data_IF_867245098513
#
_entry.id   IF_867245098513
#
_cell.length_a   1.000
_cell.length_b   1.000
_cell.length_c   1.000
_cell.angle_alpha   90.00
_cell.angle_beta   90.00
_cell.angle_gamma   90.00
#
_symmetry.space_group_name_H-M   'P 1'
#
loop_
_entity.id
_entity.type
_entity.pdbx_description
1 polymer ?
#
# COMPACT_ATOMS: atom_id res chain seq x y z
N UNK A 1 19.32 -25.73 -54.80
CA UNK A 1 17.67 -25.48 -54.38
C UNK A 1 17.19 -25.80 -53.17
N UNK A 2 16.14 -24.83 -52.76
CA UNK A 2 15.40 -25.27 -51.57
C UNK A 2 15.74 -26.22 -49.94
N UNK A 3 16.90 -25.21 -49.39
CA UNK A 3 17.81 -25.57 -48.59
C UNK A 3 16.61 -25.09 -46.77
N UNK A 4 15.97 -24.05 -47.26
CA UNK A 4 14.70 -23.46 -46.50
C UNK A 4 13.20 -23.53 -46.74
N UNK A 5 12.82 -25.15 -46.22
CA UNK A 5 11.82 -25.54 -45.70
C UNK A 5 11.07 -24.99 -45.23
N UNK A 6 10.82 -24.00 -45.80
CA UNK A 6 10.04 -22.63 -44.56
C UNK A 6 8.79 -23.48 -43.93
N UNK A 7 8.09 -24.13 -44.33
CA UNK A 7 7.58 -25.57 -43.44
C UNK A 7 8.24 -26.50 -41.96
N UNK A 8 9.85 -26.53 -41.70
CA UNK A 8 10.64 -27.26 -40.71
C UNK A 8 10.82 -26.04 -40.07
N UNK A 9 11.24 -24.68 -40.66
CA UNK A 9 11.95 -23.55 -39.65
C UNK A 9 10.20 -23.28 -39.04
N UNK A 10 8.84 -23.37 -39.70
CA UNK A 10 8.00 -22.76 -38.85
C UNK A 10 7.26 -24.31 -38.09
N UNK A 11 8.10 -25.36 -38.54
CA UNK A 11 7.37 -26.14 -37.73
C UNK A 11 8.13 -26.28 -36.59
N UNK A 12 9.43 -26.20 -36.06
CA UNK A 12 10.21 -25.57 -35.09
C UNK A 12 10.24 -24.54 -34.68
N UNK A 13 9.78 -23.50 -34.99
CA UNK A 13 8.93 -22.30 -34.19
C UNK A 13 7.85 -22.48 -33.66
N UNK A 14 7.23 -23.17 -34.48
CA UNK A 14 5.53 -23.55 -33.69
C UNK A 14 5.55 -24.35 -32.71
N UNK A 15 6.71 -25.47 -32.46
CA UNK A 15 7.27 -26.58 -31.39
C UNK A 15 7.49 -25.62 -30.53
N UNK A 16 8.87 -24.93 -30.67
CA UNK A 16 9.22 -23.84 -29.74
C UNK A 16 8.66 -23.26 -28.61
N UNK A 17 7.45 -22.33 -29.84
CA UNK A 17 6.61 -21.41 -29.29
C UNK A 17 5.38 -22.28 -28.61
N UNK A 18 4.75 -23.01 -28.84
CA UNK A 18 4.07 -24.09 -28.23
C UNK A 18 4.54 -24.36 -26.68
N UNK A 19 5.95 -25.03 -26.67
CA UNK A 19 6.45 -24.88 -25.60
C UNK A 19 6.60 -23.61 -24.22
N UNK A 20 7.36 -22.98 -25.12
CA UNK A 20 7.33 -21.66 -24.48
C UNK A 20 6.02 -20.95 -23.59
N UNK A 21 4.80 -21.12 -24.70
CA UNK A 21 3.53 -21.04 -23.93
C UNK A 21 3.03 -21.49 -22.69
N UNK A 22 3.44 -22.96 -23.00
CA UNK A 22 3.45 -24.19 -22.14
C UNK A 22 4.00 -23.15 -20.04
N UNK A 23 5.51 -23.07 -20.99
CA UNK A 23 6.49 -22.33 -19.68
C UNK A 23 5.69 -21.05 -18.97
N UNK A 24 5.47 -20.69 -19.91
CA UNK A 24 4.79 -19.06 -19.48
C UNK A 24 3.57 -18.78 -19.07
N UNK A 25 2.77 -20.08 -19.22
CA UNK A 25 1.45 -20.13 -18.60
C UNK A 25 1.59 -20.73 -16.88
N UNK A 26 3.00 -21.67 -17.21
CA UNK A 26 2.76 -22.09 -15.98
C UNK A 26 3.48 -21.35 -14.74
N UNK A 27 4.26 -20.56 -15.40
CA UNK A 27 5.21 -19.11 -14.42
C UNK A 27 4.03 -18.44 -14.28
N UNK A 28 3.12 -18.08 -15.14
CA UNK A 28 2.10 -16.76 -14.43
C UNK A 28 0.88 -17.51 -13.77
N UNK A 29 0.88 -18.53 -13.69
CA UNK A 29 -0.10 -19.63 -12.78
C UNK A 29 0.43 -19.54 -11.38
N UNK A 30 1.35 -19.83 -11.20
CA UNK A 30 2.67 -19.72 -9.85
C UNK A 30 2.59 -18.38 -9.41
N UNK A 31 2.72 -17.41 -10.07
CA UNK A 31 3.22 -16.18 -9.86
C UNK A 31 1.89 -15.46 -9.49
N UNK A 32 0.33 -15.41 -9.89
CA UNK A 32 -0.62 -15.38 -9.83
C UNK A 32 -1.48 -16.25 -8.83
N UNK A 33 -0.87 -17.39 -8.09
CA UNK A 33 -1.31 -17.83 -6.85
C UNK A 33 -0.73 -17.25 -6.13
N UNK A 34 0.50 -17.09 -6.08
CA UNK A 34 1.10 -16.47 -4.98
C UNK A 34 0.88 -14.63 -4.75
N UNK A 35 0.68 -14.10 -5.88
CA UNK A 35 -0.16 -12.53 -5.71
C UNK A 35 -1.22 -12.53 -5.42
N UNK A 36 -2.09 -13.69 -5.86
CA UNK A 36 -3.63 -13.91 -5.74
C UNK A 36 -4.22 -14.07 -3.72
N UNK A 37 -3.16 -14.74 -3.63
CA UNK A 37 -2.98 -15.54 -2.29
C UNK A 37 -3.19 -13.97 -1.32
N UNK A 38 -2.08 -13.70 -1.50
CA UNK A 38 -0.95 -12.67 -0.65
C UNK A 38 -2.23 -10.97 -0.78
N UNK A 39 -2.51 -10.84 -1.71
CA UNK A 39 -4.20 -9.45 -2.08
C UNK A 39 -5.14 -10.14 -1.47
N UNK A 40 -5.89 -11.62 -1.45
CA UNK A 40 -6.99 -12.26 -0.91
C UNK A 40 -6.81 -11.71 0.64
N UNK A 41 -5.63 -12.24 1.47
CA UNK A 41 -5.57 -12.48 2.46
C UNK A 41 -5.54 -10.42 3.21
N UNK A 42 -5.15 -9.98 2.07
CA UNK A 42 -4.51 -8.27 2.48
C UNK A 42 -5.89 -7.87 2.51
N UNK A 43 -6.91 -8.14 1.55
CA UNK A 43 -8.39 -7.59 1.40
C UNK A 43 -9.04 -8.05 2.53
N UNK A 44 -9.09 -9.49 2.63
CA UNK A 44 -10.20 -10.01 3.45
C UNK A 44 -9.55 -9.24 5.41
N UNK A 45 -8.26 -9.43 5.71
CA UNK A 45 -8.21 -8.24 6.46
C UNK A 45 -8.22 -7.15 6.69
N UNK A 46 -8.02 -6.18 5.50
CA UNK A 46 -8.93 -4.88 5.77
C UNK A 46 -10.27 -4.71 5.40
N UNK A 47 -10.71 -5.77 4.73
CA UNK A 47 -12.26 -6.04 4.89
C UNK A 47 -13.03 -5.88 6.16
N UNK A 48 -12.54 -7.03 7.13
CA UNK A 48 -12.72 -7.70 8.66
C UNK A 48 -12.45 -5.98 9.12
N UNK A 49 -11.30 -5.36 9.40
CA UNK A 49 -10.97 -4.15 10.22
C UNK A 49 -12.12 -3.40 9.30
N UNK A 50 -12.36 -2.76 8.35
CA UNK A 50 -13.36 -1.74 7.69
C UNK A 50 -15.10 -2.01 8.18
N UNK A 51 -15.10 -3.24 8.20
CA UNK A 51 -16.75 -3.60 9.01
C UNK A 51 -16.42 -3.42 10.45
N UNK A 52 -15.29 -3.88 11.44
CA UNK A 52 -15.92 -4.07 12.57
C UNK A 52 -15.27 -2.28 13.07
N UNK A 53 -14.53 -1.75 12.23
CA UNK A 53 -14.69 0.09 12.67
C UNK A 53 -16.11 0.80 12.48
N UNK A 54 -16.29 0.49 10.97
CA UNK A 54 -17.79 0.84 10.76
C UNK A 54 -18.93 1.13 11.43
N UNK A 55 -19.13 -0.82 12.26
CA UNK A 55 -19.95 -1.06 13.09
C UNK A 55 -19.70 -0.42 14.95
N UNK A 56 -18.47 0.04 14.61
CA UNK A 56 -18.09 0.27 16.36
C UNK A 56 -18.35 2.19 16.15
N UNK A 57 -18.15 2.70 15.06
CA UNK A 57 -18.56 4.11 14.77
C UNK A 57 -20.07 4.40 14.48
N UNK A 58 -20.66 3.64 14.00
CA UNK A 58 -22.47 3.54 13.79
C UNK A 58 -22.72 2.96 15.53
N UNK A 59 -22.28 2.10 16.17
CA UNK A 59 -22.71 1.81 17.81
C UNK A 59 -22.35 3.11 18.57
N UNK A 60 -20.93 3.73 18.17
CA UNK A 60 -21.08 5.21 19.22
C UNK A 60 -21.75 6.29 18.60
N UNK A 61 -22.32 6.30 17.79
CA UNK A 61 -23.39 7.50 17.01
C UNK A 61 -24.29 6.67 17.59
N UNK A 62 -25.15 5.79 17.52
CA UNK A 62 -26.65 5.27 18.51
C UNK A 62 -26.37 6.05 20.08
N UNK A 63 -24.91 5.81 20.98
CA UNK A 63 -25.24 5.52 21.94
C UNK A 63 -24.75 7.14 22.01
N UNK A 64 -24.28 8.21 21.40
CA UNK A 64 -24.44 9.16 21.41
C UNK A 64 -25.82 10.12 21.21
N UNK A 65 -26.53 9.52 20.42
CA UNK A 65 -27.70 9.66 20.13
C UNK A 65 -28.90 9.39 20.59
N UNK A 66 -28.91 8.23 21.58
CA UNK A 66 -29.80 8.06 23.12
C UNK A 66 -29.23 9.20 23.84
N UNK A 67 -28.07 9.57 23.94
CA UNK A 67 -27.87 10.39 25.03
C UNK A 67 -28.07 12.19 24.81
N UNK A 68 -28.00 12.46 23.16
CA UNK A 68 -28.83 13.57 23.02
C UNK A 68 -30.54 13.31 22.87
N UNK A 69 -31.23 12.28 22.99
CA UNK A 69 -32.65 12.51 22.64
C UNK A 69 -32.73 12.42 21.34
N UNK A 70 -32.19 12.53 20.30
CA UNK A 70 -32.59 13.22 19.24
C UNK A 70 -31.73 12.18 18.11
N UNK A 71 -32.94 11.68 17.11
CA UNK A 71 -32.26 10.50 16.26
C UNK A 71 -31.37 11.13 15.32
N UNK A 72 -30.98 11.74 14.88
CA UNK A 72 -29.80 12.31 13.60
C UNK A 72 -28.57 13.02 14.58
N UNK A 73 -28.50 13.75 15.80
CA UNK A 73 -27.50 14.38 15.81
C UNK A 73 -26.24 13.45 16.86
N UNK A 74 -26.13 12.46 17.11
CA UNK A 74 -25.31 11.39 17.23
C UNK A 74 -24.36 10.65 16.11
N UNK A 75 -25.61 10.86 14.84
CA UNK A 75 -24.73 10.43 13.61
C UNK A 75 -23.41 11.55 12.80
N UNK A 76 -24.40 13.01 13.07
CA UNK A 76 -23.75 14.02 12.63
C UNK A 76 -22.07 14.52 13.56
N UNK A 77 -22.66 14.64 14.55
CA UNK A 77 -21.53 14.44 15.54
C UNK A 77 -20.06 13.82 15.25
N UNK A 78 -20.69 12.08 15.47
CA UNK A 78 -19.71 11.45 15.24
C UNK A 78 -19.27 11.35 13.48
N UNK A 79 -19.77 11.55 12.63
CA UNK A 79 -19.59 11.72 11.17
C UNK A 79 -18.07 13.07 10.91
N UNK A 80 -18.62 13.98 12.06
CA UNK A 80 -17.47 15.53 12.24
C UNK A 80 -16.81 15.17 13.18
N UNK A 81 -16.22 14.44 13.95
CA UNK A 81 -14.98 14.01 14.64
C UNK A 81 -14.34 12.58 13.31
N UNK A 82 -15.08 12.14 12.66
CA UNK A 82 -14.50 11.24 12.15
C UNK A 82 -13.96 12.16 10.84
N UNK A 83 -14.35 13.25 10.34
CA UNK A 83 -14.11 14.15 9.36
C UNK A 83 -12.54 14.85 9.84
N UNK A 84 -12.51 15.30 11.23
CA UNK A 84 -11.51 15.77 11.42
C UNK A 84 -10.47 14.88 11.79
N UNK A 85 -10.68 13.79 12.30
CA UNK A 85 -9.60 12.86 12.22
C UNK A 85 -8.74 12.30 10.81
N UNK A 86 -9.45 12.39 9.89
CA UNK A 86 -9.30 12.00 8.36
C UNK A 86 -8.42 13.80 7.82
N UNK A 87 -8.73 14.24 7.94
CA UNK A 87 -8.11 15.62 7.65
C UNK A 87 -6.27 15.94 8.51
N UNK A 88 -6.53 15.12 9.69
CA UNK A 88 -5.45 15.06 10.36
C UNK A 88 -4.55 14.56 9.95
N UNK A 89 -4.89 12.88 9.81
CA UNK A 89 -4.26 11.79 8.69
C UNK A 89 -3.79 12.39 7.76
N UNK A 90 -4.29 13.28 6.76
CA UNK A 90 -4.66 13.36 5.49
C UNK A 90 -3.47 14.88 5.63
N UNK A 91 -3.13 15.21 6.42
CA UNK A 91 -2.28 16.25 6.60
C UNK A 91 -0.73 15.75 7.01
N UNK A 92 -1.02 15.32 8.13
CA UNK A 92 0.01 14.18 8.90
C UNK A 92 1.14 13.25 7.86
N UNK A 93 0.02 12.55 7.01
CA UNK A 93 0.69 11.64 6.04
C UNK A 93 1.34 13.09 5.11
N UNK A 94 0.36 13.88 4.47
CA UNK A 94 1.61 15.12 3.74
C UNK A 94 2.58 15.86 4.43
N UNK A 95 2.99 16.02 5.75
CA UNK A 95 4.00 16.43 6.59
C UNK A 95 5.30 15.44 6.43
N UNK A 96 4.89 14.44 6.03
CA UNK A 96 6.01 12.86 6.68
C UNK A 96 7.14 12.89 5.37
N UNK A 97 7.68 13.94 5.35
CA UNK A 97 9.03 14.35 4.61
C UNK A 97 9.80 15.38 5.12
N UNK A 98 9.96 15.33 6.71
CA UNK A 98 11.06 16.08 7.38
C UNK A 98 12.11 14.83 8.13
N UNK A 99 11.98 14.05 7.93
CA UNK A 99 12.95 12.89 8.80
C UNK A 99 14.36 12.49 7.83
N UNK A 100 14.61 13.76 6.56
CA UNK A 100 16.21 13.64 6.31
C UNK A 100 16.69 14.79 6.97
N UNK A 101 16.03 15.94 7.44
CA UNK A 101 16.62 17.05 8.18
C UNK A 101 17.09 16.92 9.54
N UNK A 102 17.18 16.24 10.14
CA UNK A 102 17.48 16.00 11.32
C UNK A 102 18.44 15.22 11.61
N UNK A 103 19.05 14.59 10.38
CA UNK A 103 20.65 13.57 10.32
C UNK A 103 21.91 14.48 10.01
N UNK A 104 21.27 15.72 9.03
CA UNK A 104 22.18 16.64 8.50
C UNK A 104 22.65 17.54 9.64
N UNK A 105 22.01 17.74 10.76
CA UNK A 105 22.24 18.92 11.21
C UNK A 105 23.44 18.03 12.75
N UNK A 106 23.12 16.82 13.24
CA UNK A 106 24.00 16.54 14.18
C UNK A 106 25.22 16.42 13.57
N UNK A 107 25.54 16.37 12.37
CA UNK A 107 26.60 15.39 11.72
C UNK A 107 27.77 17.13 11.60
N UNK A 108 26.88 18.64 11.04
CA UNK A 108 27.74 19.36 10.80
C UNK A 108 28.19 19.89 11.97
N UNK A 109 27.05 19.56 13.46
CA UNK A 109 28.31 20.44 14.50
C UNK A 109 29.58 19.64 15.08
N UNK A 110 28.90 18.60 14.61
CA UNK A 110 30.36 17.13 15.01
C UNK A 110 31.75 17.82 14.10
N UNK A 111 31.68 17.73 12.58
CA UNK A 111 33.13 18.15 11.99
C UNK A 111 32.89 19.52 12.26
N UNK A 112 32.43 20.71 12.67
CA UNK A 112 32.69 22.16 13.11
C UNK A 112 33.65 22.29 14.20
N UNK A 113 33.00 21.41 15.34
CA UNK A 113 34.07 21.48 16.44
C UNK A 113 35.11 20.81 16.56
N UNK A 114 35.41 19.53 15.51
CA UNK A 114 36.85 18.68 15.85
C UNK A 114 37.91 19.69 15.37
N UNK A 115 37.07 21.00 13.84
CA UNK A 115 38.42 21.72 13.41
C UNK A 115 39.13 22.51 13.99
N UNK A 116 37.80 23.42 14.93
CA UNK A 116 38.72 24.36 15.88
C UNK A 116 39.69 23.88 16.88
N UNK A 117 39.71 22.70 17.05
CA UNK A 117 40.82 22.55 18.27
C UNK A 117 41.85 21.84 17.83
N UNK A 118 42.49 22.61 16.77
CA UNK A 118 43.71 21.76 16.55
C UNK A 118 44.27 23.19 15.51
N UNK A 119 44.67 24.67 15.87
CA UNK A 119 45.32 25.80 15.64
C UNK A 119 45.65 26.15 17.42
N UNK A 120 46.24 25.70 18.40
CA UNK A 120 46.95 26.12 19.08
C UNK A 120 48.52 26.21 19.23
#
# INVERSE_FOLDING_TARGET
>A
MGIFDNSKLVDLVTKYIKTQLELVKLDIQERLEELLSRIFKFILAAFSVGITLLFLLLGLANLLNDYFESSFMGHICVSVIALIISIIIIYSLNKKNPDTRLIDAEEVDEFTNANENNHD
#
